data_IF_179492184850
#
_entry.id   IF_179492184850
#
_cell.length_a   1.000
_cell.length_b   1.000
_cell.length_c   1.000
_cell.angle_alpha   90.00
_cell.angle_beta   90.00
_cell.angle_gamma   90.00
#
_symmetry.space_group_name_H-M   'P 1'
#
loop_
_entity.id
_entity.type
_entity.pdbx_description
1 polymer ?
#
# COMPACT_ATOMS: atom_id res chain seq x y z
N UNK A 1 35.70 46.07 -0.24
CA UNK A 1 34.09 45.90 -0.60
C UNK A 1 33.23 45.00 -1.08
N UNK A 2 33.31 44.04 -0.83
CA UNK A 2 33.01 42.45 -0.85
C UNK A 2 31.72 42.39 -1.17
N UNK A 3 31.00 41.99 -2.00
CA UNK A 3 29.62 41.61 -2.22
C UNK A 3 29.72 40.27 -3.26
N UNK A 4 30.65 39.01 -2.45
CA UNK A 4 29.84 37.82 -2.55
C UNK A 4 28.99 37.33 -2.38
N UNK A 5 27.86 37.02 -3.47
CA UNK A 5 26.53 35.85 -3.42
C UNK A 5 26.70 34.55 -2.91
N UNK A 6 26.13 34.71 -1.93
CA UNK A 6 26.42 33.42 -1.29
C UNK A 6 24.86 32.50 -1.69
N UNK A 7 25.16 31.06 -2.28
CA UNK A 7 24.60 30.63 -2.94
C UNK A 7 23.41 29.94 -2.03
N UNK A 8 22.12 30.12 -2.62
CA UNK A 8 20.73 29.68 -1.97
C UNK A 8 21.05 28.40 -1.79
N UNK A 9 21.09 28.31 -0.40
CA UNK A 9 20.84 26.75 0.66
C UNK A 9 19.34 26.46 -0.17
N UNK A 10 19.49 25.37 -1.50
CA UNK A 10 18.39 24.46 -1.58
C UNK A 10 18.24 23.61 -0.21
N UNK A 11 16.73 24.25 0.05
CA UNK A 11 15.81 23.66 1.30
C UNK A 11 15.99 21.86 1.19
N UNK A 12 16.84 21.34 1.68
CA UNK A 12 17.23 19.85 2.01
C UNK A 12 15.97 19.46 2.74
N UNK A 13 15.05 19.21 1.61
CA UNK A 13 13.66 18.55 2.38
C UNK A 13 13.68 17.44 3.30
N UNK A 14 13.86 17.64 4.78
CA UNK A 14 13.99 17.17 5.49
C UNK A 14 12.97 15.57 5.34
N UNK A 15 14.02 14.48 5.47
CA UNK A 15 12.89 13.27 5.42
C UNK A 15 11.75 12.71 6.00
N UNK A 16 10.98 12.90 5.25
CA UNK A 16 9.42 13.03 6.71
C UNK A 16 9.89 11.58 7.62
N UNK A 17 9.53 11.69 8.85
CA UNK A 17 9.12 10.50 9.97
C UNK A 17 8.29 9.46 9.46
N UNK A 18 8.31 8.82 10.02
CA UNK A 18 7.53 7.17 10.45
C UNK A 18 6.45 8.14 10.54
N UNK A 19 6.22 9.03 11.63
CA UNK A 19 5.17 9.70 12.53
C UNK A 19 3.92 9.98 11.47
N UNK A 20 4.82 11.16 10.88
CA UNK A 20 3.96 11.74 9.52
C UNK A 20 3.09 10.74 8.31
N UNK A 21 3.85 9.89 8.21
CA UNK A 21 3.49 9.27 7.32
C UNK A 21 2.11 8.24 8.07
N UNK A 22 2.38 7.99 9.04
CA UNK A 22 1.53 7.23 9.99
C UNK A 22 0.22 8.03 10.63
N UNK A 23 0.45 9.91 9.90
CA UNK A 23 -0.85 10.66 10.15
C UNK A 23 -1.63 10.12 9.13
N UNK A 24 -0.49 10.77 7.97
CA UNK A 24 -0.96 10.64 6.80
C UNK A 24 -2.44 9.35 6.54
N UNK A 25 -1.44 8.29 6.95
CA UNK A 25 -2.15 6.79 6.23
C UNK A 25 -4.07 7.01 7.05
N UNK A 26 -3.54 7.39 8.77
CA UNK A 26 -4.44 7.92 9.38
C UNK A 26 -5.69 8.53 8.68
N UNK A 27 -5.01 9.55 8.58
CA UNK A 27 -5.68 10.68 7.58
C UNK A 27 -6.92 10.32 6.89
N UNK A 28 -6.04 9.56 5.83
CA UNK A 28 -6.91 8.89 4.62
C UNK A 28 -7.80 8.31 5.09
N UNK A 29 -7.96 7.05 5.97
CA UNK A 29 -8.82 6.64 5.86
C UNK A 29 -10.01 6.92 6.93
N UNK A 30 -9.65 7.85 7.43
CA UNK A 30 -11.08 8.80 8.64
C UNK A 30 -11.86 9.67 7.11
N UNK A 31 -11.55 9.78 6.28
CA UNK A 31 -12.13 10.69 4.86
C UNK A 31 -12.80 9.49 4.42
N UNK A 32 -13.95 9.92 3.89
CA UNK A 32 -14.53 9.24 2.88
C UNK A 32 -14.32 8.42 1.78
N UNK A 33 -14.32 6.95 1.83
CA UNK A 33 -13.99 6.23 0.22
C UNK A 33 -14.60 6.05 -0.99
N UNK A 34 -13.83 6.14 -2.11
CA UNK A 34 -14.81 5.69 -3.54
C UNK A 34 -15.10 4.64 -3.54
N UNK A 35 -15.90 3.95 -3.26
CA UNK A 35 -15.79 2.20 -3.13
C UNK A 35 -16.99 1.13 -4.36
N UNK A 36 -15.95 0.24 -4.96
CA UNK A 36 -16.70 -0.70 -5.89
C UNK A 36 -17.14 -1.61 -5.26
N UNK A 37 -18.09 -2.17 -4.52
CA UNK A 37 -17.97 -3.42 -4.04
C UNK A 37 -18.82 -4.84 -4.89
N UNK A 38 -18.39 -5.08 -5.23
CA UNK A 38 -18.39 -6.41 -6.39
C UNK A 38 -19.67 -7.08 -5.47
N UNK A 39 -19.98 -7.25 -4.40
CA UNK A 39 -21.32 -7.92 -3.92
C UNK A 39 -22.57 -7.22 -3.82
N UNK A 40 -22.62 -5.79 -3.88
CA UNK A 40 -23.42 -4.75 -3.93
C UNK A 40 -23.63 -4.22 -5.65
N UNK A 41 -22.93 -3.97 -6.18
CA UNK A 41 -23.23 -3.06 -7.19
C UNK A 41 -22.93 -4.05 -8.74
N UNK A 42 -24.02 -4.00 -9.68
CA UNK A 42 -24.03 -4.96 -10.48
C UNK A 42 -22.37 -4.57 -11.33
N UNK A 43 -22.18 -5.43 -12.35
CA UNK A 43 -20.77 -5.34 -12.57
C UNK A 43 -21.08 -4.81 -13.99
N UNK A 44 -22.19 -4.75 -14.87
CA UNK A 44 -22.44 -3.69 -15.78
C UNK A 44 -21.97 -2.19 -15.39
N UNK A 45 -22.03 -2.23 -14.51
CA UNK A 45 -22.00 -0.62 -14.14
C UNK A 45 -19.85 -0.15 -14.17
N UNK A 46 -19.26 -0.97 -13.60
CA UNK A 46 -17.98 -1.49 -13.12
C UNK A 46 -17.07 -0.32 -14.45
N UNK A 47 -17.41 -0.52 -15.65
CA UNK A 47 -16.33 0.83 -16.38
C UNK A 47 -17.18 1.91 -16.60
N UNK A 48 -18.42 2.27 -16.52
CA UNK A 48 -18.50 3.63 -16.24
C UNK A 48 -18.06 3.92 -14.91
N UNK A 49 -18.33 3.35 -13.59
CA UNK A 49 -17.29 3.42 -12.36
C UNK A 49 -15.74 4.04 -12.91
N UNK A 50 -15.28 2.98 -13.48
CA UNK A 50 -13.79 3.01 -13.51
C UNK A 50 -13.45 4.81 -14.49
N UNK A 51 -14.74 4.77 -15.19
CA UNK A 51 -13.91 6.29 -16.33
C UNK A 51 -14.42 7.70 -15.23
N UNK A 52 -15.73 7.48 -14.40
CA UNK A 52 -15.61 8.51 -13.18
C UNK A 52 -14.55 8.43 -12.26
N UNK A 53 -14.09 7.53 -12.09
CA UNK A 53 -13.25 7.32 -10.60
C UNK A 53 -11.80 7.04 -11.00
N UNK A 54 -10.80 7.40 -11.93
CA UNK A 54 -9.52 7.73 -12.76
C UNK A 54 -9.18 8.18 -11.42
N UNK A 55 -7.90 7.45 -10.56
CA UNK A 55 -7.27 7.90 -9.44
C UNK A 55 -6.17 9.42 -9.83
N UNK A 56 -5.63 9.36 -10.93
CA UNK A 56 -4.89 10.67 -11.63
C UNK A 56 -6.14 11.71 -11.37
N UNK A 57 -7.37 11.71 -11.54
CA UNK A 57 -8.37 12.70 -11.41
C UNK A 57 -9.34 13.18 -10.20
N UNK A 58 -9.17 11.68 -9.62
CA UNK A 58 -9.95 12.18 -8.10
C UNK A 58 -9.00 13.09 -7.05
N UNK A 59 -9.13 13.82 -6.71
CA UNK A 59 -8.06 14.70 -5.69
C UNK A 59 -8.16 14.14 -4.04
N UNK A 60 -7.26 13.92 -3.68
CA UNK A 60 -7.06 13.98 -2.24
C UNK A 60 -7.98 14.70 -1.27
N UNK A 61 -7.89 15.84 -1.79
CA UNK A 61 -8.64 17.17 -0.65
C UNK A 61 -9.59 17.84 -1.27
N UNK A 62 -10.41 17.23 -2.32
CA UNK A 62 -11.52 17.70 -2.84
C UNK A 62 -11.11 19.37 -3.46
N UNK A 63 -12.74 19.71 -3.21
CA UNK A 63 -12.52 21.20 -3.57
C UNK A 63 -14.01 21.61 -2.98
N UNK A 64 -13.80 22.65 -1.36
CA UNK A 64 -14.77 23.07 -0.96
C UNK A 64 -15.83 24.18 -1.75
N UNK A 65 -14.99 24.90 -2.53
CA UNK A 65 -15.92 25.91 -3.45
C UNK A 65 -16.62 25.02 -4.13
N UNK A 66 -16.29 24.18 -4.94
CA UNK A 66 -17.39 23.46 -5.67
C UNK A 66 -18.23 22.45 -5.08
N UNK A 67 -17.82 22.20 -3.72
CA UNK A 67 -18.43 21.15 -3.17
C UNK A 67 -18.35 19.56 -3.44
N UNK A 68 -17.17 19.84 -3.83
CA UNK A 68 -16.18 18.26 -4.01
C UNK A 68 -15.76 17.64 -2.76
N UNK A 69 -16.16 16.88 -1.80
CA UNK A 69 -15.83 16.16 -0.54
C UNK A 69 -14.39 15.67 -0.27
N UNK A 70 -13.49 15.69 0.46
CA UNK A 70 -12.26 14.86 0.19
C UNK A 70 -12.20 13.65 -0.17
N UNK A 71 -11.48 12.77 -0.32
CA UNK A 71 -11.25 11.07 -0.81
C UNK A 71 -10.32 10.67 0.22
N UNK A 72 -10.21 9.86 0.79
CA UNK A 72 -9.14 8.91 1.45
C UNK A 72 -8.59 7.99 0.32
N UNK A 73 -9.80 7.17 0.07
CA UNK A 73 -9.31 6.03 -0.93
C UNK A 73 -9.89 5.73 -2.01
N UNK A 74 -9.60 5.33 -3.08
CA UNK A 74 -10.70 4.47 -3.98
C UNK A 74 -10.34 3.26 -4.33
N UNK A 75 -11.34 2.42 -4.15
CA UNK A 75 -11.31 1.34 -3.55
C UNK A 75 -12.74 0.16 -4.56
N UNK A 76 -11.70 -1.21 -5.22
CA UNK A 76 -12.84 -2.43 -5.31
C UNK A 76 -12.49 -3.48 -4.11
N UNK A 77 -13.87 -3.91 -3.90
CA UNK A 77 -13.63 -4.79 -2.87
C UNK A 77 -14.02 -5.87 -4.00
N UNK A 78 -13.57 -7.29 -3.69
CA UNK A 78 -14.11 -8.28 -4.85
C UNK A 78 -14.95 -9.11 -4.24
N UNK A 79 -15.54 -10.29 -5.08
CA UNK A 79 -16.58 -11.55 -4.58
C UNK A 79 -16.28 -12.32 -2.94
N UNK A 80 -14.63 -12.48 -3.24
CA UNK A 80 -14.24 -13.09 -2.51
C UNK A 80 -13.51 -12.66 -0.95
N UNK A 81 -14.05 -11.00 -1.31
CA UNK A 81 -13.51 -10.09 0.44
C UNK A 81 -14.13 -10.68 1.87
N UNK A 82 -13.64 -10.99 2.57
CA UNK A 82 -14.02 -11.04 3.97
C UNK A 82 -12.75 -9.66 4.95
N UNK A 83 -13.69 -9.70 5.59
CA UNK A 83 -12.93 -8.47 6.41
C UNK A 83 -11.93 -9.40 7.20
N UNK A 84 -10.80 -8.53 7.99
CA UNK A 84 -10.14 -9.06 8.66
C UNK A 84 -10.30 -8.77 10.47
N UNK A 85 -10.36 -10.11 11.19
CA UNK A 85 -11.19 -10.50 12.17
C UNK A 85 -9.99 -9.87 13.32
N UNK A 86 -8.95 -9.46 13.21
CA UNK A 86 -7.78 -9.83 14.37
C UNK A 86 -7.77 -8.46 15.12
N UNK A 87 -7.67 -9.08 16.07
CA UNK A 87 -7.38 -8.05 17.22
C UNK A 87 -6.36 -6.95 17.45
N UNK A 88 -6.77 -5.92 16.60
CA UNK A 88 -5.86 -4.83 16.33
C UNK A 88 -5.56 -3.85 17.75
N UNK A 89 -6.45 -4.07 18.93
CA UNK A 89 -6.54 -2.91 20.01
C UNK A 89 -5.75 -3.78 21.04
N UNK A 90 -5.82 -5.04 21.27
CA UNK A 90 -4.80 -6.25 21.97
C UNK A 90 -3.61 -6.03 21.25
N UNK A 91 -3.54 -5.72 19.91
CA UNK A 91 -1.94 -5.76 19.52
C UNK A 91 -1.33 -4.92 19.48
N UNK A 92 -2.52 -3.64 19.57
CA UNK A 92 -1.26 -2.01 20.07
C UNK A 92 -0.89 -1.86 21.62
N UNK A 93 -1.58 -2.64 22.64
CA UNK A 93 -1.53 -2.63 23.67
C UNK A 93 -0.15 -3.58 24.11
N UNK A 94 0.11 -5.08 23.43
CA UNK A 94 1.23 -5.68 23.01
C UNK A 94 2.13 -4.86 22.63
N UNK A 95 2.30 -3.91 21.79
CA UNK A 95 3.15 -3.34 21.02
C UNK A 95 3.30 -2.21 22.48
N UNK A 96 2.91 -1.81 23.00
CA UNK A 96 3.53 -0.99 24.16
C UNK A 96 4.35 -1.46 25.18
N UNK A 97 3.25 -2.94 25.01
CA UNK A 97 4.03 -3.74 26.89
C UNK A 97 5.81 -4.37 26.27
N UNK A 98 5.97 -4.47 25.06
CA UNK A 98 6.74 -4.55 24.39
C UNK A 98 8.02 -3.57 24.19
N UNK A 99 7.51 -2.54 24.28
CA UNK A 99 8.16 -1.15 23.78
C UNK A 99 8.63 -0.79 25.91
N UNK A 100 7.99 -1.17 26.04
CA UNK A 100 8.38 -0.77 27.84
C UNK A 100 8.87 -1.47 28.23
N UNK A 101 9.52 -2.94 27.85
CA UNK A 101 9.90 -4.30 28.14
C UNK A 101 11.47 -3.88 27.97
N UNK A 102 11.76 -2.99 26.98
CA UNK A 102 13.43 -2.96 26.16
C UNK A 102 14.03 -3.85 25.24
N UNK A 103 12.68 -4.87 25.38
CA UNK A 103 13.50 -5.77 24.41
C UNK A 103 13.90 -5.61 22.94
N UNK A 104 14.30 -6.27 22.41
CA UNK A 104 14.68 -5.45 20.87
C UNK A 104 13.72 -5.35 20.11
N UNK A 105 13.26 -4.80 19.30
CA UNK A 105 11.80 -4.58 18.09
C UNK A 105 12.60 -5.12 16.66
N UNK A 106 12.54 -6.37 16.35
CA UNK A 106 12.55 -6.79 15.07
C UNK A 106 11.60 -7.56 14.37
N UNK A 107 11.83 -7.62 13.30
CA UNK A 107 10.57 -8.58 12.13
C UNK A 107 9.87 -9.72 12.83
N UNK A 108 11.18 -10.93 13.85
CA UNK A 108 10.29 -11.87 14.45
C UNK A 108 9.39 -11.56 15.32
N UNK A 109 9.72 -10.46 16.15
CA UNK A 109 9.05 -9.99 17.78
C UNK A 109 7.76 -9.67 17.60
N UNK A 110 7.72 -8.40 15.68
CA UNK A 110 6.46 -7.90 15.05
C UNK A 110 5.62 -9.16 14.68
N UNK A 111 6.60 -9.96 13.97
CA UNK A 111 5.83 -11.30 13.24
C UNK A 111 4.94 -12.28 14.35
N UNK A 112 5.56 -12.14 15.82
CA UNK A 112 4.67 -12.63 16.72
C UNK A 112 4.13 -12.04 17.17
N UNK A 113 3.63 -11.05 17.71
CA UNK A 113 2.69 -9.71 17.61
C UNK A 113 1.39 -9.89 16.63
N UNK A 114 1.69 -10.42 15.49
CA UNK A 114 0.87 -10.42 14.55
C UNK A 114 0.00 -11.95 14.85
N UNK A 115 0.51 -12.79 14.69
CA UNK A 115 0.20 -14.32 14.77
C UNK A 115 -0.35 -14.27 15.84
N UNK A 116 -0.18 -13.54 17.26
CA UNK A 116 -1.23 -13.43 19.13
C UNK A 116 -2.50 -13.10 18.51
N UNK A 117 -2.42 -11.86 17.48
CA UNK A 117 -3.53 -10.99 17.68
C UNK A 117 -4.20 -11.03 16.07
N UNK A 118 -3.65 -12.28 15.68
CA UNK A 118 -4.54 -12.40 13.82
C UNK A 118 -4.46 -11.41 13.12
N UNK A 119 -3.35 -10.49 13.03
CA UNK A 119 -3.22 -9.52 12.35
C UNK A 119 -2.47 -9.90 11.06
N UNK A 120 -2.89 -10.45 10.42
CA UNK A 120 -2.24 -11.14 9.24
C UNK A 120 -2.32 -10.28 8.11
N UNK A 121 -3.16 -9.95 7.99
CA UNK A 121 -3.43 -9.26 6.10
C UNK A 121 -1.78 -8.67 5.79
N UNK A 122 -1.44 -8.30 4.52
CA UNK A 122 -1.04 -7.81 4.11
C UNK A 122 -1.22 -7.22 2.96
N UNK A 123 -0.11 -6.18 1.63
CA UNK A 123 -0.15 -5.73 0.92
C UNK A 123 0.41 -6.00 -0.23
N UNK A 124 0.85 -5.94 -1.45
CA UNK A 124 1.77 -5.48 -2.62
C UNK A 124 1.46 -4.04 -2.93
N UNK A 125 2.52 -3.31 -2.77
CA UNK A 125 2.43 -1.37 -2.73
C UNK A 125 3.13 -1.35 -4.32
N UNK A 126 2.57 -0.59 -5.12
CA UNK A 126 2.79 -0.23 -6.59
C UNK A 126 2.38 0.99 -6.58
N UNK A 127 4.02 1.66 -6.49
CA UNK A 127 4.07 3.38 -6.42
C UNK A 127 4.26 3.69 -8.27
N UNK A 128 2.89 4.60 -8.88
CA UNK A 128 3.77 4.67 -9.93
C UNK A 128 3.18 6.48 -10.10
N UNK A 129 4.10 7.08 -10.89
CA UNK A 129 3.76 8.59 -11.33
C UNK A 129 2.06 8.51 -11.59
N UNK A 130 1.83 9.57 -11.40
CA UNK A 130 0.06 10.06 -11.69
C UNK A 130 0.02 10.44 -13.43
N UNK A 131 -1.22 9.78 -13.62
CA UNK A 131 -1.49 9.94 -15.41
C UNK A 131 -2.02 8.34 -15.64
N UNK A 132 -2.06 8.40 -16.85
CA UNK A 132 -2.14 7.35 -17.94
C UNK A 132 -1.97 6.19 -17.26
N UNK A 133 -0.37 5.46 -17.30
CA UNK A 133 0.26 4.68 -16.59
C UNK A 133 -0.63 3.85 -14.87
N UNK A 134 -0.10 4.89 -14.08
CA UNK A 134 -1.67 4.49 -13.03
C UNK A 134 -2.89 4.36 -13.12
N UNK A 135 -3.92 4.56 -13.98
CA UNK A 135 -4.75 4.48 -14.14
C UNK A 135 -5.19 3.38 -15.16
N UNK A 136 -4.50 2.93 -15.87
CA UNK A 136 -4.40 1.72 -16.63
C UNK A 136 -3.64 0.50 -15.63
N UNK A 137 -2.64 1.04 -14.43
CA UNK A 137 -2.40 -0.52 -13.72
C UNK A 137 -3.81 -0.29 -12.76
N UNK A 138 -4.02 0.71 -12.51
CA UNK A 138 -5.57 0.50 -11.53
C UNK A 138 -6.31 -0.52 -12.03
N UNK A 139 -6.88 -0.17 -13.05
CA UNK A 139 -8.14 -0.47 -13.92
C UNK A 139 -7.81 -2.28 -13.71
N UNK A 140 -6.54 -2.79 -14.51
CA UNK A 140 -6.12 -4.11 -14.31
C UNK A 140 -6.35 -4.69 -12.92
N UNK A 141 -5.89 -4.04 -12.01
CA UNK A 141 -5.67 -4.81 -10.64
C UNK A 141 -7.16 -4.93 -10.20
N UNK A 142 -8.04 -3.89 -10.20
CA UNK A 142 -9.28 -3.41 -10.23
C UNK A 142 -10.34 -4.91 -11.19
N UNK A 143 -10.38 -4.56 -11.92
CA UNK A 143 -10.68 -6.09 -12.75
C UNK A 143 -10.06 -6.98 -12.41
N UNK A 144 -9.15 -7.80 -11.91
CA UNK A 144 -8.45 -8.65 -11.48
C UNK A 144 -9.71 -9.18 -9.73
N UNK A 145 -9.60 -7.90 -9.59
CA UNK A 145 -10.60 -7.73 -8.06
C UNK A 145 -11.79 -8.33 -7.95
N UNK A 146 -12.94 -7.62 -9.31
CA UNK A 146 -13.72 -7.91 -9.86
C UNK A 146 -13.99 -9.62 -9.98
N UNK A 147 -12.99 -9.80 -10.70
CA UNK A 147 -13.21 -11.07 -11.02
C UNK A 147 -12.61 -11.80 -10.11
N UNK A 148 -12.98 -11.72 -8.55
CA UNK A 148 -12.52 -12.72 -7.83
C UNK A 148 -10.95 -13.25 -7.55
N UNK A 149 -9.98 -12.49 -8.33
CA UNK A 149 -8.71 -12.75 -8.21
C UNK A 149 -7.82 -12.10 -7.71
N UNK A 150 -7.89 -10.93 -7.06
CA UNK A 150 -7.88 -10.70 -5.86
C UNK A 150 -8.92 -9.95 -5.29
N UNK A 151 -8.43 -10.03 -3.55
CA UNK A 151 -9.91 -10.16 -2.70
C UNK A 151 -10.03 -8.86 -2.34
N UNK A 152 -8.82 -7.68 -2.72
CA UNK A 152 -9.59 -5.85 -2.28
C UNK A 152 -8.15 -5.21 -2.93
N UNK A 153 -8.46 -4.46 -3.35
CA UNK A 153 -7.70 -3.45 -3.97
C UNK A 153 -8.06 -2.41 -3.43
N UNK A 154 -6.65 -1.32 -3.10
CA UNK A 154 -7.31 0.27 -3.09
C UNK A 154 -6.23 1.35 -3.95
N UNK A 155 -6.46 2.61 -4.21
CA UNK A 155 -5.24 3.63 -4.94
C UNK A 155 -5.88 4.70 -4.27
N UNK A 156 -4.72 5.72 -4.06
CA UNK A 156 -4.59 6.74 -3.07
C UNK A 156 -5.14 7.66 -4.25
N UNK A 157 -5.78 9.00 -4.33
CA UNK A 157 -6.48 9.45 -4.99
C UNK A 157 -5.33 10.63 -5.31
N UNK A 158 -5.26 11.69 -6.38
CA UNK A 158 -4.19 12.21 -6.59
C UNK A 158 -4.11 13.80 -5.42
N UNK A 159 -2.83 13.62 -5.48
CA UNK A 159 -2.50 14.97 -4.31
C UNK A 159 -1.42 15.83 -5.29
N UNK A 160 -2.00 16.97 -5.53
CA UNK A 160 -1.29 18.05 -5.81
C UNK A 160 0.38 18.65 -5.28
N UNK A 161 0.04 18.47 -3.95
CA UNK A 161 1.04 18.53 -3.35
C UNK A 161 2.00 17.26 -2.20
N UNK A 162 1.87 15.98 -2.73
CA UNK A 162 2.54 15.04 -2.60
C UNK A 162 3.68 14.69 -3.70
N UNK A 163 4.51 13.59 -3.83
CA UNK A 163 5.82 13.18 -4.26
C UNK A 163 5.66 12.83 -5.59
N UNK A 164 4.43 13.61 -6.16
CA UNK A 164 3.75 13.39 -7.97
C UNK A 164 3.26 11.48 -8.10
N UNK A 165 3.90 10.45 -6.99
CA UNK A 165 3.62 9.28 -6.93
C UNK A 165 2.16 9.12 -6.65
N UNK A 166 1.28 7.63 -7.11
CA UNK A 166 0.33 7.29 -6.16
C UNK A 166 0.70 6.07 -6.13
N UNK A 167 -0.04 5.47 -4.92
CA UNK A 167 -0.07 4.10 -4.74
C UNK A 167 -1.24 2.93 -4.82
N UNK A 168 -1.26 1.88 -5.34
CA UNK A 168 -2.00 0.77 -5.54
C UNK A 168 -1.80 -0.28 -4.18
N UNK A 169 -2.30 -0.49 -3.63
CA UNK A 169 -2.13 -1.42 -2.37
C UNK A 169 -3.23 -2.76 -3.24
N UNK A 170 -2.91 -3.61 -2.71
CA UNK A 170 -3.09 -4.88 -3.64
C UNK A 170 -3.64 -6.37 -2.36
N UNK A 171 -4.19 -6.96 -1.63
CA UNK A 171 -4.22 -7.71 -0.37
C UNK A 171 -4.18 -8.90 -0.82
N UNK A 172 -3.74 -9.92 0.20
CA UNK A 172 -4.27 -10.99 0.54
C UNK A 172 -4.51 -11.12 2.44
N UNK A 173 -4.85 -12.36 2.41
CA UNK A 173 -5.28 -13.06 4.28
C UNK A 173 -4.21 -12.94 4.96
N UNK A 174 -2.77 -13.53 4.73
CA UNK A 174 -2.02 -14.15 5.63
C UNK A 174 -0.36 -13.88 4.90
N UNK A 175 0.07 -12.55 5.43
CA UNK A 175 1.56 -12.36 5.11
C UNK A 175 2.17 -13.22 5.55
N UNK A 176 2.11 -14.49 6.31
CA UNK A 176 2.95 -15.18 6.71
C UNK A 176 3.17 -16.72 6.13
N UNK A 177 1.88 -16.49 5.32
CA UNK A 177 2.06 -17.58 4.34
C UNK A 177 2.64 -17.15 2.64
N UNK A 178 3.63 -17.34 2.70
CA UNK A 178 5.07 -17.07 1.46
C UNK A 178 4.29 -17.49 0.46
N UNK A 179 3.40 -18.56 0.24
CA UNK A 179 2.59 -19.30 -0.96
C UNK A 179 1.26 -18.24 -1.37
N UNK A 180 0.69 -17.45 -0.45
CA UNK A 180 -0.09 -16.53 -0.77
C UNK A 180 0.15 -14.98 -1.40
N UNK A 181 1.44 -14.72 -0.91
CA UNK A 181 2.49 -13.76 -1.07
C UNK A 181 2.46 -13.85 -2.65
N UNK A 182 3.40 -15.05 -3.15
CA UNK A 182 3.77 -15.32 -4.38
C UNK A 182 2.28 -15.28 -5.05
N UNK A 183 1.31 -16.14 -5.09
CA UNK A 183 0.43 -16.14 -5.93
C UNK A 183 0.13 -14.99 -5.90
N UNK A 184 -0.06 -13.86 -4.99
CA UNK A 184 -0.82 -12.64 -5.44
C UNK A 184 0.20 -11.61 -6.55
N UNK A 185 1.71 -11.67 -6.05
CA UNK A 185 2.55 -11.22 -7.33
C UNK A 185 2.10 -11.64 -8.54
N UNK A 186 2.02 -13.31 -8.45
CA UNK A 186 2.11 -13.75 -10.46
C UNK A 186 0.08 -13.12 -10.63
N UNK A 187 -0.57 -13.38 -9.68
CA UNK A 187 -2.11 -12.42 -9.75
C UNK A 187 -2.19 -11.22 -10.64
N UNK A 188 -1.13 -10.13 -10.13
CA UNK A 188 -0.47 -9.00 -10.54
C UNK A 188 0.21 -9.04 -11.76
N UNK A 189 0.96 -9.86 -11.42
CA UNK A 189 1.73 -10.13 -13.12
C UNK A 189 1.31 -10.13 -14.08
N UNK A 190 0.21 -11.33 -14.08
CA UNK A 190 -0.90 -11.71 -15.04
C UNK A 190 -1.98 -10.20 -15.64
N UNK A 191 -1.71 -9.29 -14.65
CA UNK A 191 -2.37 -8.06 -15.34
C UNK A 191 -1.84 -6.80 -16.10
N UNK A 192 -0.47 -7.52 -16.94
CA UNK A 192 0.21 -6.37 -17.06
C UNK A 192 1.18 -5.80 -16.34
N UNK A 193 0.90 -5.54 -14.93
CA UNK A 193 1.80 -4.60 -14.12
C UNK A 193 3.16 -5.64 -14.07
N UNK A 194 3.63 -4.28 -14.00
CA UNK A 194 5.39 -4.53 -14.24
C UNK A 194 6.46 -3.53 -13.05
N UNK A 195 6.03 -2.69 -13.08
CA UNK A 195 6.48 -1.84 -11.99
C UNK A 195 7.12 -2.71 -10.80
N UNK A 196 8.17 -2.17 -9.87
CA UNK A 196 8.81 -3.18 -9.06
C UNK A 196 7.32 -2.75 -7.87
N UNK A 197 7.53 -4.39 -7.00
CA UNK A 197 6.28 -4.35 -5.93
C UNK A 197 7.12 -4.03 -4.99
N UNK A 198 6.46 -4.01 -3.57
CA UNK A 198 6.93 -3.63 -2.42
C UNK A 198 6.08 -4.81 -1.15
N UNK A 199 6.12 -5.36 -0.35
CA UNK A 199 5.37 -6.18 0.77
C UNK A 199 5.62 -5.17 1.78
N UNK A 200 4.38 -5.36 2.63
CA UNK A 200 3.78 -4.58 3.75
C UNK A 200 3.05 -4.81 4.30
N UNK A 201 3.40 -5.98 5.13
CA UNK A 201 2.48 -6.28 6.07
C UNK A 201 1.58 -5.17 7.55
N UNK A 202 0.08 -5.49 7.49
CA UNK A 202 -0.68 -4.49 7.73
C UNK A 202 -0.49 -3.94 9.18
N UNK A 203 0.13 -5.01 10.36
CA UNK A 203 1.05 -5.23 11.17
C UNK A 203 1.76 -3.96 11.22
N UNK A 204 2.81 -3.83 10.07
CA UNK A 204 3.36 -2.67 10.42
C UNK A 204 2.75 -1.05 10.22
N UNK A 205 1.47 -1.05 9.29
CA UNK A 205 0.61 0.06 9.54
C UNK A 205 0.25 0.41 10.55
N UNK A 206 -0.47 -1.06 11.36
CA UNK A 206 -0.91 -0.71 12.57
C UNK A 206 0.04 -0.32 13.84
N UNK A 207 1.11 -0.70 14.11
CA UNK A 207 2.17 -0.11 14.48
C UNK A 207 2.89 0.95 14.40
N UNK A 208 2.46 1.76 12.99
CA UNK A 208 3.13 2.84 13.10
C UNK A 208 4.61 2.77 12.13
N UNK A 209 5.01 1.55 11.75
CA UNK A 209 6.05 1.16 11.38
C UNK A 209 6.24 1.56 9.67
N UNK A 210 6.59 2.73 9.32
CA UNK A 210 7.08 3.43 8.33
C UNK A 210 8.59 3.63 7.99
N UNK A 211 8.99 4.23 6.79
CA UNK A 211 10.35 4.53 6.48
C UNK A 211 10.67 5.33 7.41
N UNK A 212 11.98 5.63 7.60
CA UNK A 212 12.71 5.81 8.70
C UNK A 212 12.41 5.79 10.12
N UNK A 213 12.20 5.02 10.61
CA UNK A 213 11.15 4.50 12.07
C UNK A 213 12.63 4.42 13.05
N UNK A 214 12.19 4.53 14.17
CA UNK A 214 13.26 4.81 14.90
C UNK A 214 13.85 3.35 15.68
N UNK A 215 13.48 1.83 14.99
CA UNK A 215 14.14 0.89 15.09
C UNK A 215 14.91 0.19 13.85
N UNK A 216 14.73 1.24 13.07
CA UNK A 216 15.71 0.96 11.74
C UNK A 216 15.43 -0.51 11.06
N UNK A 217 13.96 -0.77 11.72
CA UNK A 217 12.71 -1.74 10.42
C UNK A 217 12.53 -1.54 8.88
N UNK A 218 12.97 -2.21 7.80
CA UNK A 218 12.38 -1.83 7.17
C UNK A 218 11.02 -1.98 6.87
N UNK A 219 10.37 -1.11 6.69
CA UNK A 219 8.74 -1.23 6.30
C UNK A 219 8.04 -2.05 5.44
N UNK A 220 9.06 -2.98 4.51
CA UNK A 220 8.59 -4.28 3.34
C UNK A 220 9.50 -5.29 4.02
N UNK A 221 8.80 -6.39 3.72
CA UNK A 221 9.15 -7.93 3.95
C UNK A 221 9.54 -8.33 2.59
N UNK A 222 8.80 -8.22 1.52
CA UNK A 222 9.14 -9.13 0.41
C UNK A 222 9.50 -7.99 -0.64
N UNK A 223 10.21 -8.08 -1.50
CA UNK A 223 10.18 -7.34 -2.85
C UNK A 223 10.34 -8.01 -4.15
N UNK A 224 9.66 -7.79 -5.75
CA UNK A 224 9.14 -8.10 -6.33
C UNK A 224 10.16 -7.74 -7.92
N UNK A 225 10.86 -7.60 -8.33
CA UNK A 225 11.50 -7.47 -9.66
C UNK A 225 10.88 -7.94 -11.18
N UNK A 226 10.39 -7.27 -12.25
CA UNK A 226 10.27 -7.92 -13.23
C UNK A 226 11.10 -7.90 -14.00
N UNK A 227 11.38 -9.41 -14.40
CA UNK A 227 12.63 -9.90 -15.32
C UNK A 227 11.86 -9.69 -16.79
N UNK A 228 12.29 -8.56 -17.70
CA UNK A 228 11.95 -8.63 -18.87
C UNK A 228 13.07 -9.28 -19.79
N UNK A 229 13.84 -9.21 -19.85
CA UNK A 229 14.96 -10.34 -20.01
C UNK A 229 15.03 -12.04 -20.30
N UNK A 230 14.84 -12.37 -19.14
CA UNK A 230 14.23 -13.81 -18.72
C UNK A 230 13.58 -13.90 -19.72
N UNK A 231 13.59 -15.38 -20.47
CA UNK A 231 12.43 -16.57 -20.52
C UNK A 231 12.43 -17.57 -20.43
N UNK A 232 11.11 -18.28 -19.74
CA UNK A 232 10.13 -17.41 -19.80
C UNK A 232 9.92 -15.69 -18.94
N UNK A 233 9.27 -14.84 -19.48
CA UNK A 233 9.45 -13.72 -18.52
C UNK A 233 8.76 -13.90 -17.24
N UNK A 234 9.48 -13.69 -15.85
CA UNK A 234 8.70 -13.85 -14.84
C UNK A 234 9.46 -12.94 -13.72
N UNK A 235 8.69 -12.83 -12.79
CA UNK A 235 9.09 -12.00 -11.34
C UNK A 235 10.37 -12.84 -10.56
N UNK A 236 10.82 -11.85 -9.63
CA UNK A 236 12.20 -12.33 -9.12
C UNK A 236 11.56 -12.12 -7.53
N UNK A 237 11.20 -12.60 -6.77
CA UNK A 237 10.88 -12.09 -5.42
C UNK A 237 11.69 -12.75 -4.24
N UNK A 238 12.05 -11.37 -3.88
CA UNK A 238 13.03 -11.52 -2.83
C UNK A 238 12.50 -11.31 -1.15
N UNK A 239 12.45 -12.28 -0.11
CA UNK A 239 11.90 -11.96 1.15
C UNK A 239 13.31 -11.38 2.04
N UNK A 240 13.03 -9.84 2.59
CA UNK A 240 13.80 -9.20 2.80
C UNK A 240 14.40 -9.31 4.07
N UNK A 241 13.36 -10.31 4.87
CA UNK A 241 13.88 -10.68 6.47
C UNK A 241 14.69 -11.64 5.94
N UNK A 242 15.02 -12.78 5.39
CA UNK A 242 15.63 -13.93 5.18
C UNK A 242 17.01 -13.73 3.80
N UNK A 243 16.88 -12.21 3.03
CA UNK A 243 17.46 -12.12 1.78
C UNK A 243 17.74 -13.68 0.63
N UNK A 244 16.69 -14.23 1.24
CA UNK A 244 15.89 -14.80 0.11
C UNK A 244 15.46 -15.47 -0.92
N UNK A 245 15.77 -15.70 -2.58
CA UNK A 245 15.09 -15.62 -3.45
C UNK A 245 13.76 -16.91 -3.34
N UNK A 246 12.50 -16.70 -3.70
CA UNK A 246 11.15 -17.16 -3.06
C UNK A 246 10.47 -18.18 -4.55
N UNK A 247 11.28 -17.62 -5.84
CA UNK A 247 10.76 -17.72 -7.27
C UNK A 247 11.45 -18.72 -8.18
#
# INVERSE_FOLDING_TARGET
MEEEEAPIDGEVETPFTAETYAAEAMAADMDPWIVFDSKRTPRSEFDGWLESNRPSQVSRFGDEESGVSPVGWISVVGPNHCPSTGDVMGLQESWEKLLASGRPVSFQTVKELALNHRVLTGKWLMHLDSGFKLDHAWECVARAALDGRISHVKVSPYDPKGEGKQVICAYNQNFTDESEVIKLDSVIRSTGVKCPLSYKPDVYTYLGIYRNNRWKLCPTIYESKFDLECVPRRSHIVNKATNLEVT
#
